data_IF_228345715057
#
_entry.id   IF_228345715057
#
_cell.length_a   1.000
_cell.length_b   1.000
_cell.length_c   1.000
_cell.angle_alpha   90.00
_cell.angle_beta   90.00
_cell.angle_gamma   90.00
#
_symmetry.space_group_name_H-M   'P 1'
#
loop_
_entity.id
_entity.type
_entity.pdbx_description
1 polymer ?
#
# COMPACT_ATOMS: atom_id res chain seq x y z
N UNK A 1 -12.38 14.76 -9.43
CA UNK A 1 -13.16 13.59 -8.61
C UNK A 1 -12.00 12.66 -8.02
N UNK A 2 -12.30 12.34 -6.68
CA UNK A 2 -10.80 11.81 -6.17
C UNK A 2 -11.52 9.93 -6.39
N UNK A 3 -9.99 9.58 -7.25
CA UNK A 3 -10.10 7.76 -6.94
C UNK A 3 -9.54 7.40 -6.05
N UNK A 4 -10.38 5.98 -5.55
CA UNK A 4 -10.01 5.32 -4.26
C UNK A 4 -9.60 3.81 -5.22
N UNK A 5 -9.14 2.79 -4.92
CA UNK A 5 -8.89 1.46 -4.63
C UNK A 5 -9.12 0.73 -3.48
N UNK A 6 -9.82 -0.19 -3.21
CA UNK A 6 -9.72 -0.86 -1.84
C UNK A 6 -10.40 -2.09 -2.08
N UNK A 7 -9.59 -3.21 -0.93
CA UNK A 7 -9.82 -4.57 -1.25
C UNK A 7 -9.56 -4.94 0.58
N UNK A 8 -10.80 -6.11 0.25
CA UNK A 8 -10.51 -6.55 1.91
C UNK A 8 -10.35 -8.32 1.64
N UNK A 9 -9.10 -8.42 2.24
CA UNK A 9 -8.95 -9.96 2.41
C UNK A 9 -8.84 -10.77 3.54
N UNK A 10 -8.92 -11.80 3.62
CA UNK A 10 -8.70 -12.56 4.94
C UNK A 10 -8.12 -12.79 5.42
N UNK A 11 -7.26 -12.67 6.79
CA UNK A 11 -5.62 -12.77 7.02
C UNK A 11 -6.27 -13.76 8.82
N UNK A 12 -4.74 -14.00 9.59
CA UNK A 12 -4.62 -14.41 10.46
C UNK A 12 -3.58 -13.63 11.35
N UNK A 13 -4.68 -13.35 12.34
CA UNK A 13 -3.74 -12.63 14.03
C UNK A 13 -2.91 -13.23 14.94
N UNK A 14 -1.71 -13.28 14.82
CA UNK A 14 -0.55 -13.37 15.80
C UNK A 14 -0.70 -12.67 16.97
N UNK A 15 -1.04 -12.91 17.82
CA UNK A 15 -0.53 -11.72 19.29
C UNK A 15 -0.57 -12.81 20.42
N UNK A 16 0.57 -13.31 20.50
CA UNK A 16 0.67 -14.56 21.89
C UNK A 16 0.58 -13.67 22.91
N UNK A 17 0.39 -13.91 23.94
CA UNK A 17 0.29 -15.59 24.15
C UNK A 17 -1.15 -15.87 23.82
N UNK A 18 -2.17 -14.72 23.13
CA UNK A 18 -3.53 -15.41 22.15
C UNK A 18 -3.31 -16.30 21.23
N UNK A 19 -4.59 -17.03 21.60
CA UNK A 19 -4.07 -18.03 20.12
C UNK A 19 -4.56 -17.44 18.86
N UNK A 20 -3.89 -17.39 17.90
CA UNK A 20 -4.15 -16.65 16.57
C UNK A 20 -5.71 -16.82 16.14
N UNK A 21 -6.10 -16.27 15.99
CA UNK A 21 -7.08 -15.93 15.51
C UNK A 21 -7.50 -15.02 13.37
N UNK A 22 -8.85 -15.39 13.52
CA UNK A 22 -9.29 -14.56 12.22
C UNK A 22 -9.43 -13.20 12.47
N UNK A 23 -8.94 -12.50 11.20
CA UNK A 23 -9.42 -10.88 11.09
C UNK A 23 -9.54 -10.91 9.48
N UNK A 24 -10.24 -9.67 9.17
CA UNK A 24 -10.35 -8.74 7.93
C UNK A 24 -9.26 -7.74 7.83
N UNK A 25 -8.67 -8.11 7.06
CA UNK A 25 -7.67 -6.44 6.55
C UNK A 25 -8.63 -6.21 5.06
N UNK A 26 -8.52 -4.58 5.21
CA UNK A 26 -9.39 -3.90 4.70
C UNK A 26 -7.75 -2.98 3.80
N UNK A 27 -7.57 -3.10 2.90
CA UNK A 27 -6.25 -2.16 2.21
C UNK A 27 -7.39 -1.23 1.45
N UNK A 28 -7.14 0.15 1.73
CA UNK A 28 -7.57 1.28 0.93
C UNK A 28 -6.30 2.33 0.24
N UNK A 29 -5.81 2.99 -0.97
CA UNK A 29 -5.54 3.83 -0.88
C UNK A 29 -6.05 5.07 -2.04
N UNK A 30 -5.93 6.27 -1.71
CA UNK A 30 -6.31 7.02 -2.61
C UNK A 30 -5.60 8.42 -3.18
N UNK A 31 -6.01 8.56 -4.12
CA UNK A 31 -5.52 9.30 -5.10
C UNK A 31 -4.85 10.55 -4.57
N UNK A 32 -5.62 11.51 -3.44
CA UNK A 32 -5.30 12.42 -2.44
C UNK A 32 -4.16 12.72 -1.60
N UNK A 33 -4.00 10.95 -1.11
CA UNK A 33 -2.80 10.58 -0.08
C UNK A 33 -2.05 9.53 -0.78
N UNK A 34 -1.56 9.02 -2.24
CA UNK A 34 -1.36 8.61 -2.73
C UNK A 34 0.49 7.89 -1.65
N UNK A 35 0.71 8.37 -1.57
CA UNK A 35 2.34 7.72 -0.56
C UNK A 35 1.83 6.95 0.65
N UNK A 36 0.23 6.91 1.06
CA UNK A 36 -0.12 6.22 1.97
C UNK A 36 -1.70 4.89 1.63
N UNK A 37 -1.35 4.16 2.60
CA UNK A 37 -2.30 2.92 2.03
C UNK A 37 -3.16 2.47 3.52
N UNK A 38 -4.35 3.53 3.80
CA UNK A 38 -5.23 3.10 5.04
C UNK A 38 -5.31 1.12 5.14
N UNK A 39 -4.50 0.81 6.17
CA UNK A 39 -4.88 -0.54 6.69
C UNK A 39 -6.13 -0.62 7.86
N UNK A 40 -7.02 -1.47 7.49
CA UNK A 40 -7.80 -1.58 8.88
C UNK A 40 -7.95 -2.78 9.36
N UNK A 41 -8.12 -3.00 9.64
CA UNK A 41 -7.87 -4.23 10.89
C UNK A 41 -9.13 -4.58 11.53
N UNK A 42 -10.26 -5.90 11.32
CA UNK A 42 -11.39 -5.84 11.76
C UNK A 42 -11.39 -7.07 12.14
N UNK A 43 -11.40 -7.49 13.60
CA UNK A 43 -11.59 -8.63 14.60
C UNK A 43 -13.33 -8.47 15.01
N UNK A 44 -13.72 -9.19 15.63
CA UNK A 44 -15.16 -9.19 16.80
C UNK A 44 -14.99 -8.39 17.25
N UNK A 45 -14.32 -7.66 18.26
CA UNK A 45 -13.96 -6.71 18.88
C UNK A 45 -14.18 -5.62 18.88
N UNK A 46 -13.47 -5.08 16.83
CA UNK A 46 -13.20 -3.49 16.47
C UNK A 46 -12.70 -3.71 15.47
N UNK A 47 -12.15 -2.36 14.92
CA UNK A 47 -11.45 -2.16 13.68
C UNK A 47 -10.72 -1.32 14.25
N UNK A 48 -9.08 -1.34 13.74
CA UNK A 48 -7.74 -0.99 13.85
C UNK A 48 -7.52 -0.09 12.74
N UNK A 49 -6.72 0.75 12.30
CA UNK A 49 -6.79 1.50 11.36
C UNK A 49 -5.08 2.07 11.76
N UNK A 50 -4.45 1.39 10.75
CA UNK A 50 -2.75 1.75 10.61
C UNK A 50 -2.43 2.54 9.19
N UNK A 51 -1.74 3.54 9.18
CA UNK A 51 -1.09 4.21 7.83
C UNK A 51 0.21 3.17 7.49
N UNK A 52 0.03 2.56 5.98
CA UNK A 52 1.44 1.84 5.42
C UNK A 52 1.78 2.80 4.43
N UNK A 53 3.27 3.17 4.56
CA UNK A 53 3.83 4.03 3.34
C UNK A 53 3.73 2.80 2.28
N UNK A 54 3.12 3.77 1.23
CA UNK A 54 3.44 2.72 -0.20
C UNK A 54 4.77 2.27 -0.54
N UNK A 55 5.70 3.00 -0.73
CA UNK A 55 7.26 2.73 -0.74
C UNK A 55 7.29 1.20 0.36
N UNK A 56 6.85 1.37 1.57
CA UNK A 56 7.05 0.83 2.53
C UNK A 56 6.76 -1.07 2.05
N UNK A 57 4.93 -0.96 1.87
CA UNK A 57 4.22 -2.01 1.03
C UNK A 57 5.23 -2.44 -0.20
N UNK A 58 4.82 -1.67 -1.31
CA UNK A 58 5.96 -1.90 -2.29
C UNK A 58 7.10 -2.75 -1.91
N UNK A 59 8.49 -2.57 -1.58
CA UNK A 59 9.33 -3.05 -0.50
C UNK A 59 8.75 -4.53 -0.32
N UNK A 60 8.18 -4.40 0.59
CA UNK A 60 7.81 -5.40 1.70
C UNK A 60 7.26 -6.94 0.68
N UNK A 61 6.42 -6.48 -0.59
CA UNK A 61 6.17 -7.37 -1.70
C UNK A 61 7.19 -8.40 -2.11
N UNK A 62 8.55 -8.20 -2.48
CA UNK A 62 9.84 -8.32 -2.63
C UNK A 62 10.51 -9.28 -1.57
N UNK A 63 10.70 -8.25 -0.53
CA UNK A 63 12.31 -8.63 0.57
C UNK A 63 11.27 -7.86 1.74
N UNK A 64 11.85 -8.60 2.75
CA UNK A 64 11.48 -8.00 3.87
C UNK A 64 12.01 -6.48 4.09
N UNK A 65 11.02 -5.24 4.73
CA UNK A 65 11.43 -3.83 4.66
C UNK A 65 11.04 -3.50 6.04
N UNK A 66 10.95 -2.21 6.17
CA UNK A 66 10.68 -1.63 7.08
C UNK A 66 11.65 -1.77 8.26
N UNK A 67 11.91 -0.86 9.15
CA UNK A 67 12.24 -0.56 10.47
C UNK A 67 11.21 0.31 11.11
N UNK A 68 11.17 0.47 12.59
CA UNK A 68 10.41 0.33 13.55
C UNK A 68 8.68 -0.05 13.95
N UNK A 69 7.90 0.96 13.48
CA UNK A 69 6.11 0.45 13.98
C UNK A 69 5.81 -0.51 13.07
N UNK A 70 6.19 -0.37 11.84
CA UNK A 70 5.87 -1.46 10.48
C UNK A 70 6.83 -2.18 9.66
N UNK A 71 6.86 -3.38 9.89
CA UNK A 71 7.93 -4.43 8.72
C UNK A 71 6.69 -5.10 8.49
N UNK A 72 6.94 -5.85 7.06
CA UNK A 72 6.50 -6.37 5.91
C UNK A 72 7.37 -7.41 5.31
N UNK A 73 7.33 -8.34 4.78
CA UNK A 73 7.90 -9.66 3.79
C UNK A 73 7.11 -10.46 3.39
N UNK A 74 7.86 -11.41 2.32
CA UNK A 74 7.22 -12.36 1.72
C UNK A 74 7.76 -13.39 3.03
N UNK A 75 6.70 -14.21 2.83
CA UNK A 75 6.62 -15.66 3.23
C UNK A 75 7.71 -16.65 2.58
N UNK A 76 8.73 -17.53 2.46
CA UNK A 76 9.14 -18.39 1.56
C UNK A 76 8.27 -19.30 1.34
N UNK A 77 8.14 -19.55 -0.10
CA UNK A 77 7.52 -20.71 -0.41
C UNK A 77 5.91 -20.96 -0.14
N UNK A 78 5.20 -19.98 0.21
CA UNK A 78 4.02 -20.23 1.06
C UNK A 78 2.45 -19.60 0.99
N UNK A 79 2.89 -18.73 0.00
CA UNK A 79 2.06 -17.84 -1.05
C UNK A 79 1.17 -16.98 -0.19
N UNK A 80 1.88 -16.27 1.20
CA UNK A 80 2.00 -15.52 1.96
C UNK A 80 2.29 -14.38 2.46
N UNK A 81 2.27 -12.90 2.97
CA UNK A 81 3.41 -12.31 3.31
C UNK A 81 2.79 -12.27 4.93
N UNK A 82 3.76 -11.96 5.67
CA UNK A 82 3.68 -11.15 7.14
C UNK A 82 3.91 -9.54 7.28
N UNK A 83 3.30 -9.33 8.42
CA UNK A 83 3.33 -7.46 8.48
C UNK A 83 3.10 -7.55 9.81
N UNK A 84 4.22 -6.84 10.66
CA UNK A 84 4.49 -7.13 11.67
C UNK A 84 4.36 -5.20 12.23
N UNK A 85 3.31 -4.94 12.69
CA UNK A 85 2.89 -4.15 13.71
C UNK A 85 3.18 -3.51 15.55
N UNK A 86 3.50 -2.33 15.46
CA UNK A 86 4.39 -2.37 16.74
C UNK A 86 3.83 -1.00 17.29
N UNK A 87 2.84 -1.04 18.60
CA UNK A 87 1.90 -0.29 18.87
C UNK A 87 3.12 0.35 19.90
N UNK A 88 4.11 -0.32 20.48
CA UNK A 88 4.84 0.43 21.74
C UNK A 88 4.35 -0.45 22.95
N UNK A 89 3.30 -1.22 23.06
CA UNK A 89 2.33 -1.92 23.80
C UNK A 89 2.51 -3.47 23.73
N UNK A 90 1.49 -4.02 22.76
CA UNK A 90 1.40 -5.12 22.24
C UNK A 90 1.54 -5.65 20.32
N UNK A 91 2.61 -5.98 20.62
CA UNK A 91 3.06 -6.03 18.88
C UNK A 91 2.19 -6.76 18.57
N UNK A 92 1.81 -7.03 17.14
CA UNK A 92 0.78 -7.86 16.83
C UNK A 92 1.45 -8.11 15.10
N UNK A 93 1.43 -10.00 14.79
CA UNK A 93 1.69 -9.84 13.12
C UNK A 93 0.80 -10.49 12.42
N UNK A 94 0.18 -10.25 11.38
CA UNK A 94 -0.54 -10.37 10.29
C UNK A 94 -0.15 -11.55 9.08
N UNK A 95 -0.80 -12.55 9.17
CA UNK A 95 0.18 -13.46 7.77
C UNK A 95 -1.56 -13.58 6.61
N UNK A 96 -0.76 -12.55 5.12
CA UNK A 96 -1.57 -12.63 4.96
C UNK A 96 -1.65 -13.21 3.08
N UNK A 97 -2.29 -13.41 2.47
CA UNK A 97 -2.28 -14.21 1.23
C UNK A 97 -1.43 -12.81 0.48
N UNK A 98 -0.62 -13.53 -0.17
CA UNK A 98 0.13 -12.96 -1.26
C UNK A 98 -0.97 -12.20 -2.98
N UNK A 99 -1.44 -13.40 -3.36
CA UNK A 99 -2.33 -12.72 -4.22
C UNK A 99 -3.24 -11.61 -4.27
N UNK A 100 -4.15 -11.76 -3.70
CA UNK A 100 -5.02 -10.62 -2.56
C UNK A 100 -4.05 -9.05 -3.00
N UNK A 101 -2.93 -9.21 -2.02
CA UNK A 101 -2.10 -8.26 -1.53
C UNK A 101 -1.56 -7.66 -2.79
N UNK A 102 -0.91 -8.41 -3.80
CA UNK A 102 -0.28 -8.20 -5.22
C UNK A 102 -1.30 -7.84 -5.84
N UNK A 103 -2.52 -8.27 -6.31
CA UNK A 103 -3.47 -7.49 -6.88
C UNK A 103 -4.23 -6.14 -6.86
N UNK A 104 -4.27 -6.01 -4.98
CA UNK A 104 -4.34 -4.57 -4.45
C UNK A 104 -3.60 -3.93 -5.08
N UNK A 105 -2.15 -3.76 -5.05
CA UNK A 105 -0.65 -3.16 -5.48
C UNK A 105 -0.82 -2.47 -6.72
N UNK A 106 -1.03 -4.11 -7.88
CA UNK A 106 -1.55 -3.52 -9.21
C UNK A 106 -2.88 -2.78 -9.68
N UNK A 107 -3.67 -2.71 -9.04
CA UNK A 107 -4.81 -1.99 -9.17
C UNK A 107 -4.27 -0.58 -8.73
N UNK A 108 -4.04 -0.23 -7.95
CA UNK A 108 -3.71 0.91 -7.32
C UNK A 108 -2.48 1.28 -8.58
N UNK A 109 -0.89 0.72 -8.65
CA UNK A 109 -0.28 1.38 -9.51
C UNK A 109 -0.95 1.48 -11.22
N UNK A 110 -2.19 0.98 -11.78
CA UNK A 110 -2.47 1.28 -12.90
C UNK A 110 -3.23 2.68 -12.69
N UNK A 111 -4.08 3.07 -11.73
CA UNK A 111 -4.68 4.31 -11.58
C UNK A 111 -3.62 5.46 -11.51
N UNK A 112 -2.43 4.91 -10.13
CA UNK A 112 -1.91 6.19 -10.53
C UNK A 112 -0.87 6.15 -11.59
N UNK A 113 -0.97 5.67 -12.45
CA UNK A 113 0.08 5.33 -13.64
C UNK A 113 -0.77 6.02 -14.62
N UNK A 114 -2.23 5.67 -14.86
CA UNK A 114 -3.31 6.49 -15.79
C UNK A 114 -3.13 8.23 -15.35
N UNK A 115 -3.20 8.23 -13.86
CA UNK A 115 -2.99 10.19 -13.04
C UNK A 115 -1.78 10.40 -13.30
N UNK A 116 -0.75 9.95 -13.24
CA UNK A 116 0.68 10.90 -13.59
C UNK A 116 0.62 11.03 -15.07
N UNK A 117 0.45 10.09 -15.75
CA UNK A 117 0.82 10.26 -17.60
C UNK A 117 -0.24 11.61 -17.80
N UNK A 118 -2.04 11.73 -17.17
CA UNK A 118 -2.51 12.42 -17.35
C UNK A 118 -1.89 13.89 -17.13
N UNK A 119 -1.24 13.77 -15.56
CA UNK A 119 -0.85 15.25 -15.28
C UNK A 119 0.48 15.89 -15.78
N UNK A 120 0.92 14.53 -16.79
CA UNK A 120 2.47 14.91 -16.93
C UNK A 120 2.15 15.48 -18.67
N UNK A 121 1.37 14.78 -18.92
CA UNK A 121 0.67 15.50 -20.27
C UNK A 121 0.18 16.63 -20.43
N UNK A 122 -0.53 17.02 -19.53
CA UNK A 122 -1.38 18.17 -19.05
C UNK A 122 -0.32 19.33 -18.82
N UNK A 123 0.74 19.20 -17.94
CA UNK A 123 1.78 20.24 -17.91
C UNK A 123 2.70 20.33 -19.21
N UNK A 124 2.58 19.51 -20.06
CA UNK A 124 3.02 19.50 -21.11
C UNK A 124 2.46 20.45 -22.32
N UNK A 125 1.10 20.41 -22.59
CA UNK A 125 0.62 21.04 -23.25
C UNK A 125 0.45 22.16 -22.96
N UNK A 126 0.03 22.27 -21.57
CA UNK A 126 -0.02 23.70 -20.71
C UNK A 126 1.70 24.78 -21.45
N UNK A 127 2.75 23.76 -20.96
CA UNK A 127 4.21 24.64 -20.94
C UNK A 127 4.47 25.11 -22.42
N UNK A 128 3.31 24.37 -23.63
CA UNK A 128 3.40 24.31 -24.97
C UNK A 128 2.62 25.41 -25.41
N UNK A 129 1.73 25.40 -24.58
CA UNK A 129 0.77 26.65 -25.00
C UNK A 129 0.98 28.18 -24.58
N UNK A 130 1.56 28.45 -23.79
CA UNK A 130 1.70 29.45 -22.31
C UNK A 130 2.67 29.29 -22.32
N UNK A 131 4.00 28.96 -22.99
CA UNK A 131 5.45 29.38 -22.35
C UNK A 131 5.71 29.56 -24.05
N UNK A 132 6.74 30.39 -24.26
CA UNK A 132 7.70 30.71 -25.24
C UNK A 132 8.67 29.31 -25.36
N UNK A 133 8.81 29.22 -26.77
CA UNK A 133 9.83 27.78 -26.52
C UNK A 133 11.01 27.41 -25.68
N UNK A 134 10.45 26.83 -24.95
CA UNK A 134 11.69 26.62 -24.14
C UNK A 134 12.78 25.77 -24.44
N UNK A 135 13.92 26.23 -24.61
CA UNK A 135 15.36 25.13 -25.24
C UNK A 135 14.63 23.68 -25.23
N UNK A 136 14.73 22.27 -25.93
CA UNK A 136 14.12 21.52 -25.94
C UNK A 136 14.60 20.39 -24.65
N UNK A 137 13.93 19.88 -23.59
CA UNK A 137 14.53 18.88 -22.83
C UNK A 137 15.66 18.36 -23.35
N UNK A 138 16.70 18.29 -22.29
CA UNK A 138 18.16 17.64 -22.60
C UNK A 138 17.48 16.06 -22.84
N UNK A 139 17.69 15.22 -24.17
CA UNK A 139 17.47 14.33 -24.81
C UNK A 139 18.46 13.17 -23.66
N UNK A 140 17.45 12.26 -22.88
CA UNK A 140 17.49 11.52 -21.97
C UNK A 140 16.31 10.87 -21.03
#
# INVERSE_FOLDING_TARGET
>A
MTAAVSDAMHVVVYQPPILPGRATLTLTWRDNDPYRVAADITVRAGTTRWPIGWELLSAGLHRPAGIGDIQLGPIPNRGMHWIWFDNGQQPFKLKVPSNPLHAFMADVQAVWTDRHVGHALDRWIEQALYRRPAPPPPAG
#
